data_IF_953840526835
#
_entry.id   IF_953840526835
#
_cell.length_a   1.000
_cell.length_b   1.000
_cell.length_c   1.000
_cell.angle_alpha   90.00
_cell.angle_beta   90.00
_cell.angle_gamma   90.00
#
_symmetry.space_group_name_H-M   'P 1'
#
loop_
_entity.id
_entity.type
_entity.pdbx_description
1 polymer ?
#
# COMPACT_ATOMS: atom_id res chain seq x y z
N UNK A 1 4.68 -3.05 -17.04
CA UNK A 1 3.38 -3.54 -16.64
C UNK A 1 3.22 -4.12 -15.12
N UNK A 2 2.61 -3.99 -13.90
CA UNK A 2 2.25 -4.64 -12.83
C UNK A 2 2.02 -5.54 -12.68
N UNK A 3 2.69 -6.27 -12.18
CA UNK A 3 2.76 -8.19 -11.58
C UNK A 3 1.42 -7.77 -10.49
N UNK A 4 0.66 -7.87 -10.45
CA UNK A 4 -0.06 -8.15 -9.24
C UNK A 4 -0.19 -9.63 -8.67
N UNK A 5 1.33 -9.55 -7.45
CA UNK A 5 0.97 -11.14 -6.92
C UNK A 5 0.00 -11.62 -5.86
N UNK A 6 -0.53 -12.25 -5.88
CA UNK A 6 -1.77 -12.52 -5.25
C UNK A 6 -1.74 -14.20 -3.97
N UNK A 7 -0.29 -14.44 -4.09
CA UNK A 7 0.10 -15.61 -2.94
C UNK A 7 0.58 -15.01 -1.69
N UNK A 8 1.26 -15.39 -0.21
CA UNK A 8 1.74 -14.79 0.50
C UNK A 8 3.62 -15.33 -0.47
N UNK A 9 3.87 -14.54 -1.18
CA UNK A 9 5.25 -14.81 -1.73
C UNK A 9 6.15 -13.34 -1.14
N UNK A 10 7.37 -14.18 -0.38
CA UNK A 10 8.06 -13.22 0.07
C UNK A 10 9.06 -12.95 -0.70
N UNK A 11 8.72 -11.54 -1.19
CA UNK A 11 9.58 -10.91 -2.18
C UNK A 11 10.67 -10.32 -1.87
N UNK A 12 11.82 -11.39 -2.43
CA UNK A 12 13.58 -11.04 -1.82
C UNK A 12 13.50 -10.50 -3.49
N UNK A 13 13.64 -8.99 -2.63
CA UNK A 13 14.42 -8.40 -4.13
C UNK A 13 15.69 -7.87 -3.87
N UNK A 14 16.93 -8.14 -3.65
CA UNK A 14 18.30 -8.18 -3.66
C UNK A 14 19.14 -7.07 -4.38
N UNK A 15 18.72 -5.51 -4.27
CA UNK A 15 19.35 -4.19 -4.61
C UNK A 15 20.36 -4.47 -3.10
N UNK A 16 21.56 -4.35 -4.08
CA UNK A 16 22.84 -3.68 -3.55
C UNK A 16 22.76 -1.79 -3.66
N UNK A 17 22.44 -1.72 -1.81
CA UNK A 17 21.57 -0.29 -1.93
C UNK A 17 22.65 0.52 -0.89
N UNK A 18 23.75 1.64 -1.63
CA UNK A 18 24.26 2.49 -0.94
C UNK A 18 23.41 3.33 -0.25
N UNK A 19 23.83 3.69 1.28
CA UNK A 19 22.96 4.46 1.76
C UNK A 19 21.86 5.36 1.24
N UNK A 20 20.74 4.98 0.85
CA UNK A 20 19.97 5.82 0.21
C UNK A 20 18.69 6.69 1.26
N UNK A 21 18.14 7.90 0.80
CA UNK A 21 17.03 8.83 1.33
C UNK A 21 15.73 8.03 0.76
N UNK A 22 15.60 6.47 2.01
CA UNK A 22 13.99 6.31 2.06
C UNK A 22 12.98 6.70 2.84
N UNK A 23 11.63 7.09 1.88
CA UNK A 23 10.92 7.40 2.60
C UNK A 23 9.89 5.97 2.46
N UNK A 24 9.20 6.03 3.90
CA UNK A 24 8.11 5.31 4.45
C UNK A 24 7.23 6.02 5.06
N UNK A 25 5.86 6.13 4.37
CA UNK A 25 4.50 6.61 4.99
C UNK A 25 3.34 5.52 4.81
N UNK A 26 2.09 5.71 5.12
CA UNK A 26 1.47 5.25 5.45
C UNK A 26 0.04 6.21 5.00
N UNK A 27 -0.24 6.33 3.56
CA UNK A 27 -1.58 7.62 3.25
C UNK A 27 -3.29 6.47 3.30
N UNK A 28 -3.23 6.33 4.05
CA UNK A 28 -4.30 5.02 4.44
C UNK A 28 -4.18 4.10 5.19
N UNK A 29 -4.90 3.12 5.76
CA UNK A 29 -5.03 2.33 6.85
C UNK A 29 -5.10 0.96 5.69
N UNK A 30 -4.88 1.05 4.92
CA UNK A 30 -5.20 0.19 3.93
C UNK A 30 -3.59 0.26 3.35
N UNK A 31 -2.79 0.87 3.23
CA UNK A 31 -1.42 0.86 2.03
C UNK A 31 -0.50 1.73 2.86
N UNK A 32 0.51 1.22 2.76
CA UNK A 32 2.27 1.23 2.57
C UNK A 32 2.88 1.60 1.87
N UNK A 33 3.66 2.75 1.40
CA UNK A 33 4.48 3.35 0.49
C UNK A 33 5.79 3.52 1.26
N UNK A 34 6.83 2.85 0.22
CA UNK A 34 8.04 3.19 0.08
C UNK A 34 8.39 3.82 -1.19
N UNK A 35 9.39 4.64 -0.65
CA UNK A 35 9.70 5.83 -2.33
C UNK A 35 11.40 5.84 -2.27
N UNK A 36 11.52 5.79 -2.82
CA UNK A 36 13.64 6.22 -2.83
C UNK A 36 14.14 7.04 -3.44
N UNK A 37 14.93 7.69 -3.59
CA UNK A 37 15.39 8.93 -4.40
C UNK A 37 15.65 8.44 -5.96
N UNK A 38 16.45 6.85 -5.85
CA UNK A 38 16.55 6.16 -6.94
C UNK A 38 15.71 5.64 -7.62
N UNK A 39 14.45 6.09 -7.92
CA UNK A 39 13.52 5.36 -8.65
C UNK A 39 13.32 4.57 -8.62
N UNK A 40 12.92 3.71 -7.09
CA UNK A 40 12.41 2.81 -6.61
C UNK A 40 11.36 2.92 -6.18
N UNK A 41 9.56 2.69 -6.41
CA UNK A 41 8.84 2.74 -5.32
C UNK A 41 7.66 1.33 -4.88
N UNK A 42 7.82 1.12 -4.12
CA UNK A 42 7.01 -0.13 -3.46
C UNK A 42 5.61 0.63 -2.73
N UNK A 43 4.53 -0.16 -3.20
CA UNK A 43 2.76 -0.02 -2.61
C UNK A 43 2.55 -1.50 -1.81
N UNK A 44 2.18 -1.65 -0.77
CA UNK A 44 1.82 -2.34 -0.07
C UNK A 44 0.60 -2.07 0.04
N UNK A 45 -0.31 -3.13 -0.34
CA UNK A 45 -1.63 -2.76 -0.15
C UNK A 45 -2.04 -4.12 1.25
N UNK A 46 -2.77 -3.58 2.41
CA UNK A 46 -2.92 -4.69 3.35
C UNK A 46 -4.44 -5.25 3.51
N UNK A 47 -5.54 -4.32 2.63
CA UNK A 47 -6.47 -4.89 2.92
C UNK A 47 -7.38 -4.98 1.00
N UNK A 48 -7.68 -6.13 0.86
CA UNK A 48 -8.45 -7.25 2.29
C UNK A 48 -7.42 -8.21 2.34
N UNK A 49 -6.56 -8.57 1.59
CA UNK A 49 -5.32 -9.34 1.09
C UNK A 49 -4.12 -8.70 1.00
N UNK A 50 -3.07 -9.31 1.19
CA UNK A 50 -1.80 -8.58 1.24
C UNK A 50 -1.20 -8.14 -0.31
N UNK A 51 -1.53 -7.52 -1.19
CA UNK A 51 -1.06 -6.96 -2.40
C UNK A 51 0.88 -6.47 -2.40
N UNK A 52 1.66 -6.51 -3.09
CA UNK A 52 2.57 -5.42 -3.20
C UNK A 52 2.52 -5.58 -4.52
N UNK A 53 2.77 -3.90 -5.53
CA UNK A 53 3.12 -3.66 -6.66
C UNK A 53 4.82 -2.78 -6.16
N UNK A 54 5.73 -3.18 -7.22
CA UNK A 54 6.48 -2.52 -7.81
C UNK A 54 6.73 -1.75 -8.72
N UNK A 55 7.45 -0.90 -8.77
CA UNK A 55 7.32 0.14 -9.86
C UNK A 55 8.82 0.84 -9.95
N UNK A 56 9.58 0.80 -10.72
CA UNK A 56 11.07 0.99 -11.22
C UNK A 56 10.90 1.81 -12.62
N UNK A 57 11.77 2.88 -12.24
CA UNK A 57 12.56 3.92 -13.24
C UNK A 57 12.78 3.20 -14.19
N UNK A 58 13.05 3.47 -15.47
CA UNK A 58 13.23 2.99 -16.99
C UNK A 58 14.55 2.70 -17.24
N UNK A 59 15.57 3.48 -16.19
CA UNK A 59 16.93 3.16 -15.79
C UNK A 59 17.56 1.97 -15.50
N UNK A 60 16.12 1.24 -14.64
CA UNK A 60 16.65 -0.54 -14.54
C UNK A 60 16.65 -1.07 -15.85
N UNK A 61 16.03 -0.74 -16.97
CA UNK A 61 15.72 -1.75 -17.44
C UNK A 61 17.19 -2.40 -17.85
N UNK A 62 17.29 -3.86 -18.24
CA UNK A 62 17.88 -5.02 -18.03
C UNK A 62 18.52 -5.06 -17.23
N UNK A 63 18.41 -4.81 -16.15
CA UNK A 63 19.01 -4.53 -14.44
C UNK A 63 18.89 -5.30 -13.25
N UNK A 64 16.80 -5.62 -13.86
CA UNK A 64 16.91 -6.75 -13.17
C UNK A 64 16.40 -8.15 -12.86
N UNK A 65 16.58 -8.82 -11.96
CA UNK A 65 16.47 -10.10 -11.93
C UNK A 65 15.99 -10.91 -10.70
N UNK A 66 14.85 -11.76 -10.75
CA UNK A 66 13.55 -12.17 -10.10
C UNK A 66 12.64 -12.96 -10.69
N UNK A 67 11.58 -12.80 -9.79
CA UNK A 67 10.04 -13.15 -10.24
C UNK A 67 9.64 -12.08 -11.21
N UNK A 68 9.95 -10.73 -10.89
CA UNK A 68 9.34 -9.74 -11.96
C UNK A 68 9.87 -9.58 -13.59
N UNK A 69 10.68 -11.04 -13.57
CA UNK A 69 11.96 -10.98 -14.76
C UNK A 69 12.99 -10.03 -14.98
N UNK A 70 13.51 -9.77 -16.08
CA UNK A 70 14.75 -8.75 -15.93
C UNK A 70 14.52 -7.82 -16.90
N UNK A 71 12.89 -6.79 -17.00
CA UNK A 71 12.47 -5.97 -17.30
C UNK A 71 13.01 -5.24 -18.68
N UNK A 72 13.48 -6.00 -19.81
CA UNK A 72 13.74 -5.87 -20.99
C UNK A 72 12.65 -5.73 -22.44
N UNK A 73 11.24 -5.83 -21.82
CA UNK A 73 10.24 -5.64 -22.85
C UNK A 73 10.10 -6.50 -23.33
N UNK A 74 10.91 -8.06 -23.40
CA UNK A 74 10.79 -9.42 -24.38
C UNK A 74 9.96 -10.25 -23.51
N UNK A 75 8.21 -10.69 -23.49
CA UNK A 75 7.78 -11.64 -22.97
C UNK A 75 8.81 -13.16 -22.95
N UNK A 76 9.39 -13.39 -23.98
CA UNK A 76 9.57 -15.08 -23.89
C UNK A 76 10.56 -15.09 -23.21
N UNK A 77 11.53 -14.20 -22.68
CA UNK A 77 12.89 -14.19 -21.57
C UNK A 77 12.44 -14.08 -20.08
N UNK A 78 10.94 -13.96 -19.82
CA UNK A 78 11.03 -13.21 -18.37
C UNK A 78 10.65 -14.38 -17.17
N UNK A 79 10.86 -15.60 -17.86
CA UNK A 79 10.35 -16.66 -17.16
C UNK A 79 12.07 -17.63 -17.17
N UNK A 80 12.85 -16.60 -17.08
CA UNK A 80 14.74 -16.95 -17.25
C UNK A 80 14.98 -17.30 -15.77
N UNK A 81 15.71 -18.60 -15.53
CA UNK A 81 15.98 -18.83 -14.05
C UNK A 81 17.28 -17.78 -13.92
N UNK A 82 17.75 -17.67 -12.52
CA UNK A 82 19.64 -17.35 -11.87
C UNK A 82 20.32 -17.80 -13.15
N UNK A 83 20.46 -19.22 -13.31
CA UNK A 83 21.41 -19.96 -14.20
C UNK A 83 21.11 -19.37 -15.56
N UNK A 84 20.56 -18.81 -16.31
CA UNK A 84 20.17 -18.58 -17.33
C UNK A 84 19.50 -19.27 -18.63
N UNK A 85 18.96 -20.12 -18.11
CA UNK A 85 18.07 -21.06 -18.73
C UNK A 85 16.22 -20.47 -18.99
N UNK A 86 15.80 -20.71 -19.90
CA UNK A 86 14.18 -20.13 -19.61
C UNK A 86 13.07 -21.34 -19.38
N UNK A 87 12.69 -21.11 -18.53
CA UNK A 87 11.34 -22.48 -17.96
C UNK A 87 10.23 -22.22 -18.91
N UNK A 88 9.91 -23.18 -19.43
CA UNK A 88 8.66 -23.78 -19.49
C UNK A 88 7.44 -23.40 -18.97
N UNK A 89 7.49 -23.84 -17.48
CA UNK A 89 6.62 -23.70 -16.77
C UNK A 89 6.55 -22.58 -15.44
N UNK A 90 5.10 -21.82 -15.18
CA UNK A 90 5.28 -20.75 -13.97
C UNK A 90 6.12 -21.55 -12.81
N UNK A 91 6.26 -22.90 -12.38
CA UNK A 91 6.49 -23.40 -10.95
C UNK A 91 7.72 -23.71 -11.17
N UNK A 92 8.10 -24.24 -11.97
CA UNK A 92 9.39 -24.60 -12.62
C UNK A 92 10.52 -23.16 -12.19
N UNK A 93 10.13 -21.59 -12.66
CA UNK A 93 10.51 -20.68 -12.86
C UNK A 93 10.29 -20.29 -11.26
N UNK A 94 9.92 -20.63 -10.63
CA UNK A 94 9.24 -20.00 -9.34
C UNK A 94 9.94 -20.58 -8.41
N UNK A 95 10.40 -22.05 -8.36
CA UNK A 95 10.70 -22.72 -7.88
C UNK A 95 12.51 -22.78 -8.21
N UNK A 96 13.07 -22.36 -8.75
CA UNK A 96 13.84 -21.56 -9.13
C UNK A 96 14.70 -20.56 -8.37
N UNK A 97 13.68 -19.29 -8.37
CA UNK A 97 13.89 -18.26 -6.99
C UNK A 97 13.66 -18.12 -5.64
N UNK A 98 13.82 -19.73 -5.24
CA UNK A 98 13.62 -19.86 -3.38
C UNK A 98 14.66 -19.21 -2.79
N UNK A 99 13.95 -18.11 -2.04
CA UNK A 99 15.13 -17.72 -0.74
C UNK A 99 16.03 -18.22 -0.08
N UNK A 100 14.91 -19.65 0.45
CA UNK A 100 15.68 -20.38 1.14
C UNK A 100 15.26 -22.15 0.18
N UNK A 101 16.77 -22.68 -0.05
CA UNK A 101 16.78 -24.45 -0.62
C UNK A 101 16.39 -25.12 0.14
N UNK A 102 16.36 -24.92 1.56
CA UNK A 102 15.08 -25.83 1.89
C UNK A 102 13.44 -26.30 1.79
N UNK A 103 12.85 -24.95 1.45
CA UNK A 103 11.87 -25.20 0.92
C UNK A 103 11.38 -25.74 -0.41
N UNK A 104 10.18 -26.77 0.24
CA UNK A 104 9.77 -27.81 -0.95
C UNK A 104 9.51 -27.02 -2.21
N UNK A 105 9.70 -27.69 -3.37
CA UNK A 105 8.89 -27.62 -4.59
C UNK A 105 7.58 -26.88 -5.03
N UNK A 106 7.16 -26.60 -5.70
CA UNK A 106 5.68 -26.47 -5.87
C UNK A 106 5.18 -27.03 -7.01
N UNK A 107 4.19 -27.58 -7.71
CA UNK A 107 3.90 -28.27 -8.42
C UNK A 107 2.62 -27.34 -9.36
N UNK A 108 2.97 -27.98 -10.29
CA UNK A 108 2.03 -26.74 -11.81
C UNK A 108 0.92 -27.73 -11.04
N UNK A 109 -0.65 -26.61 -10.98
CA UNK A 109 -2.08 -27.38 -10.86
C UNK A 109 -2.78 -26.87 -11.88
N UNK A 110 -3.23 -27.61 -12.76
CA UNK A 110 -3.46 -27.64 -14.14
C UNK A 110 -5.19 -27.87 -14.03
N UNK A 111 -5.91 -27.72 -12.53
CA UNK A 111 -7.41 -27.72 -12.17
C UNK A 111 -7.57 -26.32 -12.02
N UNK A 112 -9.55 -26.65 -12.58
CA UNK A 112 -9.78 -24.96 -12.63
C UNK A 112 -10.76 -25.24 -11.19
N UNK A 113 -10.52 -24.14 -10.25
CA UNK A 113 -10.95 -24.42 -9.30
C UNK A 113 -12.53 -24.25 -8.78
N UNK A 114 -13.01 -23.67 -9.40
CA UNK A 114 -14.22 -23.43 -10.03
C UNK A 114 -14.85 -24.53 -10.40
N UNK A 115 -14.19 -25.73 -11.10
CA UNK A 115 -15.19 -26.98 -11.16
C UNK A 115 -15.45 -27.55 -9.78
N UNK A 116 -14.66 -27.35 -8.40
CA UNK A 116 -14.73 -28.18 -7.46
C UNK A 116 -15.77 -27.77 -6.45
N UNK A 117 -16.71 -26.41 -6.89
CA UNK A 117 -18.01 -25.59 -6.34
C UNK A 117 -18.20 -25.17 -6.94
N UNK A 118 -20.00 -25.32 -7.43
CA UNK A 118 -20.98 -25.01 -8.48
C UNK A 118 -21.28 -23.51 -7.33
N UNK A 119 -21.37 -23.63 -5.92
CA UNK A 119 -21.60 -22.61 -5.40
C UNK A 119 -20.72 -21.44 -5.40
N UNK A 120 -19.71 -22.07 -5.41
CA UNK A 120 -18.10 -20.64 -5.51
C UNK A 120 -18.06 -20.27 -6.95
N UNK A 121 -18.47 -21.02 -7.73
CA UNK A 121 -18.76 -20.83 -8.93
C UNK A 121 -19.48 -20.03 -9.67
N UNK A 122 -21.12 -20.34 -9.28
CA UNK A 122 -21.97 -18.71 -9.13
C UNK A 122 -22.09 -17.98 -8.59
N UNK A 123 -21.14 -17.92 -7.02
CA UNK A 123 -20.91 -16.32 -6.64
C UNK A 123 -19.59 -15.38 -7.40
N UNK A 124 -18.49 -16.54 -7.91
CA UNK A 124 -18.09 -15.76 -8.97
C UNK A 124 -18.17 -15.24 -10.06
N UNK A 125 -18.83 -16.05 -10.66
CA UNK A 125 -19.22 -15.69 -12.05
C UNK A 125 -20.73 -14.49 -11.87
N UNK A 126 -21.57 -13.93 -10.60
CA UNK A 126 -22.35 -13.52 -10.23
C UNK A 126 -21.64 -12.06 -10.29
N UNK A 127 -20.63 -11.74 -9.25
CA UNK A 127 -20.06 -10.75 -9.12
C UNK A 127 -18.78 -10.55 -9.87
N UNK A 128 -18.16 -11.49 -10.36
CA UNK A 128 -16.63 -10.93 -11.47
C UNK A 128 -17.52 -10.19 -12.78
N UNK A 129 -18.87 -10.21 -12.96
CA UNK A 129 -19.47 -9.96 -13.87
C UNK A 129 -19.64 -8.72 -14.00
N UNK A 130 -19.17 -7.62 -13.13
CA UNK A 130 -19.41 -6.74 -12.55
C UNK A 130 -18.33 -5.74 -13.53
N UNK A 131 -16.84 -6.16 -13.22
CA UNK A 131 -16.10 -6.14 -14.30
C UNK A 131 -15.82 -5.78 -15.98
N UNK A 132 -16.92 -6.62 -15.99
CA UNK A 132 -17.76 -6.22 -17.82
C UNK A 132 -18.88 -5.52 -18.00
N UNK A 133 -19.79 -5.09 -16.76
CA UNK A 133 -20.64 -5.11 -17.00
C UNK A 133 -20.70 -3.42 -17.45
N UNK A 134 -21.29 -2.77 -18.49
CA UNK A 134 -21.71 -1.28 -18.84
C UNK A 134 -22.09 -0.14 -17.92
N UNK A 135 -23.05 -1.10 -16.97
CA UNK A 135 -23.73 -0.38 -15.83
C UNK A 135 -23.06 -0.13 -14.59
N UNK A 136 -21.72 -0.67 -14.41
CA UNK A 136 -20.96 -0.75 -13.04
C UNK A 136 -20.27 0.58 -13.22
N UNK A 137 -19.90 0.86 -12.02
CA UNK A 137 -18.61 1.86 -12.16
C UNK A 137 -17.38 1.56 -12.39
N UNK A 138 -17.09 0.30 -12.92
CA UNK A 138 -16.48 -0.35 -13.78
C UNK A 138 -16.33 -0.05 -15.25
N UNK A 139 -17.23 -0.12 -15.90
CA UNK A 139 -17.38 0.56 -17.09
C UNK A 139 -16.45 2.02 -17.46
N UNK A 140 -16.25 3.00 -16.85
CA UNK A 140 -15.43 4.02 -17.06
C UNK A 140 -14.40 4.02 -17.26
N UNK A 141 -13.71 2.50 -16.85
CA UNK A 141 -12.22 2.53 -16.99
C UNK A 141 -12.09 1.10 -18.74
N UNK A 142 -13.23 0.76 -19.00
CA UNK A 142 -12.89 -0.22 -20.16
C UNK A 142 -11.96 -0.05 -21.10
N UNK A 143 -12.08 1.59 -21.72
CA UNK A 143 -11.61 1.75 -22.23
C UNK A 143 -9.87 2.23 -22.41
N UNK A 144 -9.35 1.78 -20.90
CA UNK A 144 -8.05 2.10 -20.67
C UNK A 144 -7.62 0.99 -20.00
N UNK A 145 -8.17 0.00 -19.34
CA UNK A 145 -7.50 -1.60 -19.11
C UNK A 145 -9.04 -2.54 -19.54
N UNK A 146 -8.47 -3.61 -20.47
CA UNK A 146 -9.47 -4.54 -20.67
C UNK A 146 -9.76 -5.18 -19.32
N UNK A 147 -10.96 -5.48 -18.73
CA UNK A 147 -11.33 -6.08 -18.03
C UNK A 147 -11.47 -7.62 -18.19
N UNK A 148 -11.02 -8.21 -19.44
CA UNK A 148 -11.71 -9.95 -19.17
C UNK A 148 -10.46 -10.49 -18.62
N UNK A 149 -9.51 -10.07 -18.53
CA UNK A 149 -7.97 -10.54 -17.79
C UNK A 149 -8.42 -10.42 -16.10
N UNK A 150 -8.92 -9.73 -15.74
CA UNK A 150 -9.88 -9.33 -14.57
C UNK A 150 -10.25 -9.87 -14.44
N UNK A 151 -11.60 -10.16 -15.02
CA UNK A 151 -12.70 -11.22 -14.93
C UNK A 151 -11.91 -12.84 -14.90
N UNK A 152 -11.71 -13.12 -15.57
CA UNK A 152 -10.90 -14.43 -15.29
C UNK A 152 -9.96 -14.81 -14.38
N UNK A 153 -8.94 -13.61 -13.63
CA UNK A 153 -8.40 -13.52 -12.52
C UNK A 153 -9.44 -13.68 -11.50
N UNK A 154 -10.66 -12.93 -11.52
CA UNK A 154 -11.57 -12.53 -10.32
C UNK A 154 -12.18 -14.06 -10.28
N UNK A 155 -12.82 -14.99 -11.25
CA UNK A 155 -13.01 -16.19 -10.86
C UNK A 155 -12.39 -16.77 -10.54
N UNK A 156 -11.08 -17.22 -10.74
CA UNK A 156 -10.25 -17.93 -10.45
C UNK A 156 -9.82 -17.86 -8.97
N UNK A 157 -9.93 -16.57 -8.45
CA UNK A 157 -9.31 -16.55 -7.13
C UNK A 157 -10.63 -16.35 -6.11
N UNK A 158 -11.51 -16.22 -6.68
CA UNK A 158 -13.30 -16.41 -5.84
C UNK A 158 -13.38 -17.83 -5.68
N UNK A 159 -13.26 -18.38 -6.58
CA UNK A 159 -13.18 -20.00 -6.16
C UNK A 159 -12.11 -20.82 -5.25
N UNK A 160 -11.21 -20.04 -5.88
CA UNK A 160 -10.07 -21.38 -4.92
C UNK A 160 -9.45 -20.39 -3.55
N UNK A 161 -10.42 -19.57 -3.23
CA UNK A 161 -9.70 -18.58 -1.98
C UNK A 161 -11.20 -19.05 -0.56
N UNK A 162 -10.35 -19.79 0.26
CA UNK A 162 -11.60 -19.69 1.83
C UNK A 162 -12.55 -18.87 1.79
N UNK A 163 -11.88 -17.45 1.64
CA UNK A 163 -13.04 -16.22 1.84
C UNK A 163 -13.21 -15.74 0.41
N UNK A 164 -13.97 -15.90 -0.12
CA UNK A 164 -14.08 -16.16 -1.64
C UNK A 164 -14.51 -14.48 -2.07
N UNK A 165 -15.11 -13.77 -1.05
CA UNK A 165 -15.29 -12.13 -0.96
C UNK A 165 -14.05 -11.64 -1.07
N UNK A 166 -12.99 -11.98 0.05
CA UNK A 166 -11.98 -11.16 0.24
C UNK A 166 -11.00 -11.08 -0.91
N UNK A 167 -11.06 -12.44 -1.62
CA UNK A 167 -10.06 -12.79 -2.80
C UNK A 167 -10.68 -12.30 -4.27
N UNK A 168 -12.20 -11.70 -4.14
CA UNK A 168 -12.60 -11.12 -5.03
C UNK A 168 -12.35 -9.71 -5.05
N UNK A 169 -12.49 -9.01 -3.84
CA UNK A 169 -12.36 -8.04 -3.53
C UNK A 169 -10.61 -7.20 -3.37
N UNK A 170 -10.33 -8.25 -3.58
CA UNK A 170 -8.56 -8.16 -4.27
C UNK A 170 -8.15 -7.72 -5.63
N UNK A 171 -8.97 -8.58 -6.25
CA UNK A 171 -8.97 -8.33 -7.72
C UNK A 171 -9.60 -7.42 -8.17
N UNK A 172 -10.97 -6.65 -7.60
CA UNK A 172 -11.42 -5.62 -7.69
C UNK A 172 -10.50 -4.37 -7.34
N UNK A 173 -9.99 -4.52 -6.64
CA UNK A 173 -8.80 -3.71 -6.28
C UNK A 173 -7.66 -3.38 -7.04
N UNK A 174 -6.96 -4.54 -7.28
CA UNK A 174 -5.90 -4.41 -8.41
C UNK A 174 -6.54 -4.00 -10.17
N UNK A 175 -7.89 -4.27 -10.05
CA UNK A 175 -8.35 -3.53 -11.63
C UNK A 175 -8.57 -1.50 -11.21
N UNK A 176 -9.26 -1.28 -9.74
CA UNK A 176 -8.77 0.17 -10.23
C UNK A 176 -7.62 0.81 -9.60
N UNK A 177 -6.66 -0.10 -8.75
CA UNK A 177 -5.65 0.37 -8.93
C UNK A 177 -4.80 0.75 -10.52
N UNK A 178 -4.73 -0.44 -11.46
CA UNK A 178 -4.58 0.03 -13.10
C UNK A 178 -5.14 0.77 -13.15
N UNK A 179 -6.68 1.08 -13.21
CA UNK A 179 -7.38 2.52 -13.95
C UNK A 179 -6.47 3.52 -13.40
N UNK A 180 -6.37 3.53 -12.32
CA UNK A 180 -5.86 4.84 -11.44
C UNK A 180 -4.25 5.36 -12.10
N UNK A 181 -3.65 4.27 -12.62
CA UNK A 181 -2.32 3.99 -13.44
C UNK A 181 -2.47 4.96 -14.49
N UNK A 182 -4.08 4.80 -15.21
CA UNK A 182 -4.22 5.45 -16.48
C UNK A 182 -4.87 6.93 -16.30
N UNK A 183 -5.15 7.39 -14.94
CA UNK A 183 -5.73 8.46 -14.99
C UNK A 183 -7.00 8.79 -14.20
N UNK A 184 -7.53 7.09 -14.15
CA UNK A 184 -9.29 7.17 -14.23
C UNK A 184 -9.41 6.87 -12.76
N UNK A 185 -9.83 7.65 -11.82
CA UNK A 185 -10.06 7.29 -10.34
C UNK A 185 -11.65 6.46 -10.28
N UNK A 186 -11.83 5.79 -9.97
CA UNK A 186 -13.03 4.83 -9.51
C UNK A 186 -14.02 5.28 -8.31
N UNK A 187 -15.08 6.30 -7.94
CA UNK A 187 -15.34 6.34 -6.96
C UNK A 187 -16.68 5.60 -6.58
N UNK A 188 -16.83 5.06 -5.54
CA UNK A 188 -18.17 4.21 -5.10
C UNK A 188 -18.27 2.63 -5.18
N UNK A 189 -16.83 2.02 -5.54
CA UNK A 189 -16.79 0.38 -6.25
C UNK A 189 -17.07 -0.23 -5.36
N UNK A 190 -16.74 -0.17 -4.14
CA UNK A 190 -17.36 -1.06 -3.13
C UNK A 190 -18.33 -0.47 -2.61
N UNK A 191 -19.25 -0.08 -2.97
CA UNK A 191 -20.93 0.07 -2.09
C UNK A 191 -21.70 -0.95 -2.86
N UNK A 192 -21.42 -1.76 -3.47
CA UNK A 192 -22.34 -3.37 -3.96
C UNK A 192 -21.29 -4.38 -3.32
N UNK A 193 -20.51 -4.71 -3.48
CA UNK A 193 -19.41 -5.66 -2.99
C UNK A 193 -18.58 -4.90 -2.27
N UNK A 194 -17.59 -5.60 -1.13
CA UNK A 194 -16.69 -5.35 -0.63
C UNK A 194 -17.11 -3.99 0.39
N UNK A 195 -18.37 -3.97 0.61
CA UNK A 195 -18.93 -2.72 1.40
C UNK A 195 -18.46 -2.40 2.60
N UNK A 196 -17.88 -3.85 3.48
CA UNK A 196 -17.81 -4.24 4.74
C UNK A 196 -16.34 -3.40 5.43
N UNK A 197 -15.26 -3.11 3.93
CA UNK A 197 -14.71 -2.18 4.36
C UNK A 197 -14.86 -1.44 4.51
N UNK A 198 -15.69 -0.15 4.07
CA UNK A 198 -15.71 0.49 4.33
C UNK A 198 -16.29 1.02 6.07
N UNK A 199 -17.32 0.24 6.44
CA UNK A 199 -17.71 0.33 8.07
C UNK A 199 -16.94 -0.39 8.87
N UNK A 200 -15.55 -0.95 8.34
CA UNK A 200 -14.27 -1.29 9.00
C UNK A 200 -13.65 -0.41 9.38
N UNK A 201 -13.96 1.14 9.20
CA UNK A 201 -13.22 2.05 9.36
C UNK A 201 -12.84 2.33 11.28
N UNK A 202 -11.71 3.12 11.90
CA UNK A 202 -12.01 3.06 12.94
C UNK A 202 -12.90 4.32 13.35
N UNK A 203 -13.62 4.18 14.68
CA UNK A 203 -14.52 5.57 14.67
C UNK A 203 -14.41 7.24 14.53
N UNK A 204 -12.58 6.99 14.91
CA UNK A 204 -12.05 8.62 14.82
C UNK A 204 -11.86 8.80 12.78
N UNK A 205 -11.63 7.60 12.26
CA UNK A 205 -11.50 7.68 10.83
C UNK A 205 -12.55 7.91 9.79
N UNK A 206 -12.37 8.15 8.50
CA UNK A 206 -13.41 7.98 7.43
C UNK A 206 -12.95 7.44 6.40
N UNK A 207 -13.98 6.61 5.43
CA UNK A 207 -13.16 5.83 4.20
C UNK A 207 -13.22 6.84 3.12
N UNK A 208 -12.30 6.58 2.54
CA UNK A 208 -12.35 7.63 1.05
C UNK A 208 -11.96 6.56 0.34
N UNK A 209 -12.36 6.52 -1.09
CA UNK A 209 -11.98 6.27 -2.30
C UNK A 209 -10.80 6.92 -2.93
N UNK A 210 -10.19 8.26 -2.81
CA UNK A 210 -9.67 9.07 -3.14
C UNK A 210 -8.71 9.79 -2.64
N UNK A 211 -7.38 9.08 -2.17
CA UNK A 211 -6.35 9.52 -1.02
C UNK A 211 -5.17 9.90 -1.77
N UNK A 212 -5.05 10.99 -1.87
CA UNK A 212 -3.20 11.01 -3.10
C UNK A 212 -2.40 12.49 -2.06
N UNK A 213 -2.75 11.96 -0.92
CA UNK A 213 -2.35 13.36 0.51
C UNK A 213 -1.50 12.08 1.02
N UNK A 214 -0.62 12.71 1.83
CA UNK A 214 0.19 12.45 3.11
C UNK A 214 -0.81 12.57 3.95
N UNK A 215 -1.25 11.41 5.10
CA UNK A 215 -1.93 11.28 6.39
C UNK A 215 -1.21 12.28 7.31
N UNK A 216 -2.03 13.34 7.97
CA UNK A 216 -1.22 14.25 8.69
C UNK A 216 -1.17 13.44 9.86
N UNK A 217 -0.14 13.32 10.90
CA UNK A 217 0.13 12.89 12.05
C UNK A 217 0.59 14.43 13.07
N UNK A 218 0.51 14.00 14.20
CA UNK A 218 1.03 14.53 15.75
C UNK A 218 2.83 14.29 15.44
N UNK A 219 3.34 14.13 14.80
CA UNK A 219 4.64 13.84 14.47
C UNK A 219 5.50 14.51 13.51
N UNK A 220 4.46 14.72 12.58
CA UNK A 220 4.70 15.62 10.97
C UNK A 220 4.17 16.89 11.43
N UNK A 221 3.68 17.39 13.12
CA UNK A 221 3.32 18.81 13.45
C UNK A 221 4.88 19.28 13.68
N UNK A 222 5.74 18.24 14.78
CA UNK A 222 6.88 18.75 14.86
C UNK A 222 8.23 19.12 14.06
N UNK A 223 7.83 18.03 12.85
CA UNK A 223 8.88 17.85 12.04
C UNK A 223 8.59 19.16 11.12
N UNK A 224 9.80 19.87 10.36
CA UNK A 224 9.85 20.97 9.45
C UNK A 224 9.60 19.97 7.92
N UNK A 225 10.38 19.01 7.63
CA UNK A 225 10.02 17.80 6.94
C UNK A 225 9.00 17.00 6.63
N UNK A 226 7.63 17.39 5.46
CA UNK A 226 7.02 16.22 5.57
C UNK A 226 7.33 14.93 4.94
N UNK A 227 7.98 13.61 5.73
CA UNK A 227 8.44 13.08 5.34
C UNK A 227 7.73 12.24 3.99
N UNK A 228 7.05 12.49 3.23
CA UNK A 228 6.32 11.61 2.35
C UNK A 228 5.87 13.08 1.13
N UNK A 229 5.69 12.67 -0.09
CA UNK A 229 5.64 12.98 -1.42
C UNK A 229 3.77 13.06 -1.82
N UNK A 230 3.67 14.06 -2.25
CA UNK A 230 2.19 13.51 -2.70
C UNK A 230 1.85 12.97 -4.16
N UNK A 231 3.53 12.96 -5.11
CA UNK A 231 3.84 11.76 -6.07
C UNK A 231 3.50 10.46 -6.25
N UNK A 232 2.38 9.78 -5.83
CA UNK A 232 1.93 8.48 -5.62
C UNK A 232 0.48 8.38 -6.31
N UNK A 233 0.30 7.36 -6.90
CA UNK A 233 -0.92 6.72 -7.27
C UNK A 233 -2.50 7.04 -6.14
N UNK A 234 -3.47 7.62 -6.82
CA UNK A 234 -4.35 8.00 -5.45
C UNK A 234 -4.50 6.32 -4.90
N UNK A 235 -4.83 6.09 -3.73
CA UNK A 235 -5.30 5.09 -2.86
C UNK A 235 -6.66 5.21 -2.21
N UNK A 236 -7.28 4.20 -1.71
CA UNK A 236 -8.31 3.73 -0.93
C UNK A 236 -7.92 3.97 0.51
N UNK A 237 -8.95 3.79 1.30
CA UNK A 237 -9.17 3.27 2.26
C UNK A 237 -9.75 4.65 3.59
N UNK A 238 -9.04 4.13 5.12
CA UNK A 238 -9.26 4.62 5.89
C UNK A 238 -8.45 5.93 6.35
N UNK A 239 -8.85 7.24 6.76
CA UNK A 239 -7.77 8.25 6.82
C UNK A 239 -8.67 9.54 7.84
N UNK A 240 -7.64 9.79 8.44
CA UNK A 240 -8.23 11.03 9.27
C UNK A 240 -9.08 12.00 8.26
N UNK A 241 -10.12 12.38 8.64
CA UNK A 241 -10.78 13.81 8.57
C UNK A 241 -9.93 15.30 8.24
N UNK A 242 -10.16 15.56 7.47
CA UNK A 242 -9.68 17.23 7.03
C UNK A 242 -9.48 18.39 8.77
N UNK A 243 -8.50 18.49 8.62
CA UNK A 243 -8.03 18.86 10.12
C UNK A 243 -7.69 18.47 11.52
N UNK A 244 -7.63 17.08 11.43
CA UNK A 244 -7.12 15.80 11.98
C UNK A 244 -6.16 15.67 11.96
N UNK A 245 -5.62 15.44 12.95
CA UNK A 245 -4.15 14.76 13.27
C UNK A 245 -4.09 13.43 13.29
N UNK A 246 -3.51 12.23 12.96
CA UNK A 246 -3.04 10.98 13.36
C UNK A 246 -2.39 10.96 15.20
N UNK A 247 -2.76 10.83 15.99
CA UNK A 247 -1.95 9.99 17.07
C UNK A 247 -0.91 8.87 17.02
N UNK A 248 -0.35 8.57 18.19
CA UNK A 248 0.72 7.51 17.72
C UNK A 248 -0.22 5.85 17.83
N UNK A 249 -1.52 6.13 18.38
CA UNK A 249 -2.60 4.92 18.31
C UNK A 249 -3.15 4.86 17.45
N UNK A 250 -3.33 5.63 16.38
CA UNK A 250 -3.94 5.66 15.18
C UNK A 250 -4.90 6.30 15.26
N UNK A 251 -5.33 7.52 16.58
CA UNK A 251 -6.62 7.75 16.60
C UNK A 251 -6.15 9.34 16.05
N UNK A 252 -7.53 10.09 15.29
CA UNK A 252 -7.24 10.93 14.56
C UNK A 252 -7.90 12.27 15.63
N UNK A 253 -7.57 13.26 16.31
CA UNK A 253 -7.47 14.44 17.09
C UNK A 253 -7.29 15.50 16.17
N UNK A 254 -7.82 16.73 17.12
CA UNK A 254 -7.59 17.98 16.36
C UNK A 254 -6.34 18.84 17.08
N UNK A 255 -5.68 19.36 16.48
CA UNK A 255 -4.23 19.75 16.80
C UNK A 255 -4.03 19.75 17.93
N UNK A 256 -4.82 20.82 18.77
CA UNK A 256 -4.57 21.12 20.46
C UNK A 256 -4.59 20.41 20.89
N UNK A 257 -4.87 19.00 20.80
CA UNK A 257 -5.37 17.49 21.41
C UNK A 257 -3.31 16.74 20.81
N UNK A 258 -2.67 16.81 20.14
CA UNK A 258 -1.69 16.25 19.71
C UNK A 258 -0.62 16.33 21.02
N UNK A 259 -0.13 15.23 20.78
CA UNK A 259 0.90 15.28 22.47
C UNK A 259 2.13 15.56 21.30
N UNK A 260 3.28 16.05 22.20
CA UNK A 260 4.67 16.18 21.93
C UNK A 260 5.52 15.16 22.15
N UNK A 261 6.82 14.76 21.59
CA UNK A 261 7.27 13.94 21.59
C UNK A 261 8.98 13.98 21.98
N UNK A 262 9.57 13.77 22.47
CA UNK A 262 10.92 13.91 23.13
C UNK A 262 11.65 12.84 23.68
N UNK A 263 13.01 13.09 23.27
CA UNK A 263 13.84 11.24 23.12
C UNK A 263 13.01 10.18 23.72
N UNK A 264 11.83 9.73 23.16
CA UNK A 264 11.17 8.33 23.33
C UNK A 264 9.79 8.95 24.56
N UNK A 265 10.06 9.82 24.89
CA UNK A 265 8.75 9.99 25.78
C UNK A 265 7.60 11.20 25.18
N UNK A 266 6.37 10.50 25.21
CA UNK A 266 5.04 11.40 24.94
C UNK A 266 4.94 12.53 25.84
N UNK A 267 4.54 13.58 25.41
CA UNK A 267 4.37 14.72 26.41
C UNK A 267 3.07 15.21 25.61
N UNK A 268 2.00 14.87 27.18
CA UNK A 268 0.54 15.39 26.98
C UNK A 268 0.42 16.87 26.73
N UNK A 269 -0.39 17.31 25.76
CA UNK A 269 -1.18 18.69 25.33
C UNK A 269 -1.45 19.89 26.42
N UNK A 270 -0.52 20.87 26.50
CA UNK A 270 -0.57 21.54 27.81
C UNK A 270 0.71 21.51 28.84
N UNK A 271 0.79 20.13 28.76
CA UNK A 271 2.39 20.16 29.59
C UNK A 271 3.44 20.36 29.25
N UNK A 272 4.00 20.85 30.78
CA UNK A 272 5.20 21.06 30.23
C UNK A 272 6.73 20.46 30.43
N UNK A 273 7.78 20.57 30.48
CA UNK A 273 9.12 19.93 30.55
C UNK A 273 10.24 20.94 30.51
N UNK A 274 10.77 20.56 31.52
CA UNK A 274 12.15 20.55 31.39
C UNK A 274 13.72 20.60 30.46
N UNK A 275 14.02 21.18 28.96
CA UNK A 275 14.68 20.17 28.28
C UNK A 275 16.10 21.19 28.59
N UNK A 276 17.26 20.50 28.86
CA UNK A 276 18.75 21.39 29.54
C UNK A 276 17.91 22.87 30.57
N UNK A 277 18.18 23.94 30.30
CA UNK A 277 17.94 25.07 30.40
C UNK A 277 16.85 25.86 30.23
N UNK A 278 16.16 24.82 29.30
CA UNK A 278 15.05 25.70 28.67
C UNK A 278 13.51 25.22 29.60
N UNK A 279 12.40 25.59 29.52
CA UNK A 279 11.11 25.48 29.80
C UNK A 279 10.30 25.08 28.43
N UNK A 280 10.11 24.35 28.56
CA UNK A 280 9.36 23.56 27.15
C UNK A 280 8.31 23.43 27.48
N UNK A 281 6.84 24.04 26.54
CA UNK A 281 5.47 23.52 26.42
C UNK A 281 5.24 22.93 25.45
N UNK A 282 4.51 21.71 25.80
CA UNK A 282 3.87 21.42 24.66
C UNK A 282 2.54 21.86 24.09
N UNK A 283 2.54 22.24 22.78
CA UNK A 283 1.18 22.74 22.04
C UNK A 283 1.07 22.59 20.75
N UNK A 284 0.14 22.14 20.65
CA UNK A 284 -0.08 22.20 18.96
C UNK A 284 0.77 20.81 18.32
N UNK A 285 1.11 19.87 19.08
CA UNK A 285 2.19 18.93 18.41
C UNK A 285 3.57 19.15 18.73
N UNK A 286 3.69 20.72 19.23
CA UNK A 286 5.22 21.64 19.19
C UNK A 286 5.51 21.34 20.13
N UNK A 287 6.70 21.38 20.88
CA UNK A 287 7.36 21.35 22.31
C UNK A 287 8.32 23.22 21.71
N UNK A 288 7.13 24.58 22.30
CA UNK A 288 7.82 25.46 22.46
C UNK A 288 8.68 26.00 24.38
N UNK A 289 9.93 26.14 23.46
CA UNK A 289 10.39 26.05 24.47
C UNK A 289 10.84 27.68 24.81
N UNK A 290 11.27 28.27 25.82
CA UNK A 290 12.07 29.39 26.72
C UNK A 290 13.13 29.03 27.36
N UNK A 291 14.24 29.65 27.57
CA UNK A 291 15.39 29.68 28.04
C UNK A 291 15.15 30.44 29.41
N UNK A 292 15.26 29.92 30.51
CA UNK A 292 15.91 30.34 31.81
C UNK A 292 16.75 30.83 32.04
N UNK A 293 17.03 32.50 30.88
CA UNK A 293 18.09 33.45 31.42
C UNK A 293 17.10 34.13 32.38
N UNK A 294 17.38 33.75 33.66
CA UNK A 294 17.55 34.97 34.66
C UNK A 294 17.97 36.16 33.99
N UNK A 295 17.30 37.36 33.73
CA UNK A 295 17.53 38.70 33.97
C UNK A 295 18.55 39.24 35.17
N UNK A 296 19.44 38.87 35.50
CA UNK A 296 20.19 39.24 36.49
C UNK A 296 21.06 39.88 35.86
N UNK A 297 20.71 41.50 35.33
CA UNK A 297 21.30 42.47 34.90
C UNK A 297 20.89 43.87 35.28
N UNK A 298 21.94 44.92 36.65
CA UNK A 298 21.38 45.98 37.02
C UNK A 298 20.39 46.14 38.01
N UNK A 299 20.67 46.29 39.16
CA UNK A 299 20.68 47.46 40.24
C UNK A 299 21.34 47.28 41.37
N UNK A 300 22.05 48.27 40.71
CA UNK A 300 23.44 49.32 41.77
C UNK A 300 23.79 48.53 42.81
#
# INVERSE_FOLDING_TARGET
EALSVLFPAVISLFVFLPIADISVFKPSSFHVMLQTSFGLQVQIQLVPIMQVYVTLDESYKTKTQGLCGNFNKVLSDDMKTPQGMVEGTASSFGNSWKANPTCRDREERLDDPCSLSVENENYAKHWCSMLRSSDSTFAKCHAMVDPELYYKRCTYASCNCEKSEDCLCAVFSSYVRDCATKGVVLSGWRENVCDKYIGNCPVSQTYSDQLQRCQLTCSSLASKSQGCTNDFLPVDGCSCPDGLYMDDRGTCVPMDKCPCFHNGVHIKPGKSINIQEEHCVCNNGKLHCRSWKMRSESSK
#
